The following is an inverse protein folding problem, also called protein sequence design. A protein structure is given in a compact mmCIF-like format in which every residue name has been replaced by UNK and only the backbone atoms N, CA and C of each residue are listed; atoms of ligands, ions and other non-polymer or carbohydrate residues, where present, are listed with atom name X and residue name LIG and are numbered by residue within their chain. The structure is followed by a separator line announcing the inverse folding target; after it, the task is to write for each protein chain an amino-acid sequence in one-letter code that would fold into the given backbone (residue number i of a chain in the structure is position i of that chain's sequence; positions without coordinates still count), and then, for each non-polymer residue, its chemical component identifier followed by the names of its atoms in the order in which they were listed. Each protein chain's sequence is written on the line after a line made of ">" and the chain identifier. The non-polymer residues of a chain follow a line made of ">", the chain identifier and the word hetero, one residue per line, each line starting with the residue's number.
data_IF_488915715349
#
_entry.id   IF_488915715349
#
_cell.length_a   1.000
_cell.length_b   1.000
_cell.length_c   1.000
_cell.angle_alpha   90.00
_cell.angle_beta   90.00
_cell.angle_gamma   90.00
#
_symmetry.space_group_name_H-M   'P 1'
#
loop_
_entity.id
_entity.type
_entity.pdbx_description
1 polymer ?
#
# COMPACT_ATOMS: atom_id res chain seq x y z
N UNK A 1 9.99 -26.13 9.12
CA UNK A 1 10.98 -25.51 7.91
C UNK A 1 10.59 -23.82 8.06
N UNK A 2 11.30 -22.97 9.05
CA UNK A 2 10.24 -21.65 9.07
C UNK A 2 11.58 -20.49 8.59
N UNK A 3 11.92 -20.19 7.14
CA UNK A 3 12.81 -19.09 6.77
C UNK A 3 12.17 -18.88 5.05
N UNK A 4 11.30 -18.17 5.33
CA UNK A 4 10.88 -17.98 3.75
C UNK A 4 11.48 -16.37 4.09
N UNK A 5 12.07 -15.57 3.64
CA UNK A 5 12.11 -14.11 3.83
C UNK A 5 11.31 -14.00 2.32
N UNK A 6 10.72 -13.16 2.68
CA UNK A 6 9.68 -12.43 1.42
C UNK A 6 9.61 -11.15 1.13
N UNK A 7 9.88 -10.25 0.38
CA UNK A 7 9.20 -9.22 0.16
C UNK A 7 8.13 -8.15 0.18
N UNK A 8 8.12 -7.36 0.58
CA UNK A 8 6.73 -6.51 -0.08
C UNK A 8 6.46 -6.43 -1.00
N UNK A 9 6.90 -6.46 -2.17
CA UNK A 9 6.45 -6.57 -3.27
C UNK A 9 5.91 -8.13 -3.57
N UNK A 10 6.91 -8.77 -3.19
CA UNK A 10 6.37 -10.63 -3.45
C UNK A 10 5.05 -10.50 -2.68
N UNK A 11 4.93 -10.74 -1.40
CA UNK A 11 3.92 -10.49 -0.89
C UNK A 11 2.52 -10.14 -1.59
N UNK A 12 2.67 -9.11 -1.76
CA UNK A 12 1.73 -8.46 -2.65
C UNK A 12 1.52 -8.76 -4.42
N UNK A 13 2.55 -9.37 -4.63
CA UNK A 13 2.50 -10.17 -5.89
C UNK A 13 1.75 -11.31 -5.43
N UNK A 14 1.85 -11.96 -4.77
CA UNK A 14 1.59 -13.78 -4.20
C UNK A 14 -0.40 -13.25 -3.85
N UNK A 15 -0.37 -12.08 -3.19
CA UNK A 15 -1.90 -11.57 -3.34
C UNK A 15 -2.83 -11.34 -4.35
N UNK A 16 -1.77 -10.80 -5.50
CA UNK A 16 -2.34 -10.54 -6.93
C UNK A 16 -2.91 -11.61 -7.77
N UNK A 17 -1.83 -12.11 -7.52
CA UNK A 17 -2.04 -13.77 -8.21
C UNK A 17 -3.12 -14.98 -7.39
N UNK A 18 -4.16 -14.53 -6.76
CA UNK A 18 -4.55 -15.35 -5.90
C UNK A 18 -4.23 -16.12 -5.40
N UNK A 19 -2.99 -16.34 -4.96
CA UNK A 19 -2.08 -17.37 -4.48
C UNK A 19 -1.93 -17.26 -2.84
N UNK A 20 -2.37 -16.19 -2.78
CA UNK A 20 -2.11 -15.44 -0.82
C UNK A 20 -3.75 -15.51 -0.73
N UNK A 21 -3.89 -16.58 -0.11
CA UNK A 21 -5.98 -16.12 0.50
C UNK A 21 -6.53 -16.02 1.42
N UNK A 22 -7.15 -15.88 1.84
CA UNK A 22 -7.66 -15.54 3.65
C UNK A 22 -8.91 -16.99 3.74
N UNK A 23 -8.45 -17.46 4.90
CA UNK A 23 -9.62 -18.58 5.57
C UNK A 23 -10.79 -18.02 5.98
N UNK A 24 -11.81 -18.50 6.04
CA UNK A 24 -13.02 -18.35 6.26
C UNK A 24 -13.57 -17.84 8.01
N UNK A 25 -12.60 -17.94 8.40
CA UNK A 25 -12.56 -16.89 10.21
C UNK A 25 -11.56 -15.88 9.91
N UNK A 26 -11.82 -15.43 9.13
CA UNK A 26 -10.75 -14.15 8.59
C UNK A 26 -11.31 -12.88 9.47
N UNK A 27 -10.59 -12.07 10.01
CA UNK A 27 -11.57 -10.71 10.49
C UNK A 27 -11.46 -9.82 9.02
N UNK A 28 -12.55 -8.79 8.96
CA UNK A 28 -12.83 -7.58 8.01
C UNK A 28 -11.81 -6.83 8.36
N UNK A 29 -10.80 -6.46 7.09
CA UNK A 29 -9.96 -4.94 7.43
C UNK A 29 -10.66 -3.78 8.36
N UNK A 30 -10.44 -3.41 9.11
CA UNK A 30 -10.69 -2.38 10.36
C UNK A 30 -9.62 -1.11 10.38
N UNK A 31 -8.32 -1.49 9.50
CA UNK A 31 -7.49 0.13 9.40
C UNK A 31 -7.62 0.96 8.81
N UNK A 32 -7.31 2.06 9.41
CA UNK A 32 -7.90 3.22 8.39
C UNK A 32 -6.59 3.95 7.64
N UNK A 33 -6.98 4.95 7.21
CA UNK A 33 -5.94 5.65 6.41
C UNK A 33 -4.93 6.24 7.23
N UNK A 34 -5.07 5.79 8.48
CA UNK A 34 -3.68 6.55 9.16
C UNK A 34 -2.98 5.66 9.52
N UNK A 35 -3.53 4.74 9.93
CA UNK A 35 -3.01 2.75 10.57
C UNK A 35 -2.04 2.55 8.93
N UNK A 36 -2.74 2.46 7.72
CA UNK A 36 -1.82 2.19 6.72
C UNK A 36 -0.61 3.23 6.32
N UNK A 37 -0.84 4.33 6.46
CA UNK A 37 0.49 5.51 6.25
C UNK A 37 1.34 5.28 7.72
N UNK A 38 0.93 5.07 8.40
CA UNK A 38 2.00 4.16 9.56
C UNK A 38 2.84 3.62 9.35
N UNK A 39 2.00 2.34 8.95
CA UNK A 39 2.66 1.03 8.78
C UNK A 39 3.79 1.83 7.77
N UNK A 40 3.72 1.98 6.33
CA UNK A 40 4.56 2.55 5.32
C UNK A 40 6.03 3.38 6.17
N UNK A 41 5.48 4.09 6.81
CA UNK A 41 6.28 5.01 7.26
C UNK A 41 7.17 3.98 8.39
N UNK A 42 6.58 3.59 9.11
CA UNK A 42 7.18 2.34 10.35
C UNK A 42 7.98 1.25 9.23
N UNK A 43 8.05 1.07 8.17
CA UNK A 43 9.09 0.00 7.11
C UNK A 43 9.83 0.81 7.01
N UNK A 44 9.67 2.11 6.22
CA UNK A 44 10.87 3.11 5.93
C UNK A 44 12.10 3.28 7.33
N UNK A 45 11.32 3.44 8.16
CA UNK A 45 11.93 3.82 9.07
C UNK A 45 12.67 2.72 9.69
N UNK A 46 12.84 1.06 9.35
CA UNK A 46 13.52 -0.16 9.78
C UNK A 46 12.94 -0.34 11.00
N UNK A 47 11.58 -0.10 11.22
CA UNK A 47 10.86 -0.71 12.39
C UNK A 47 10.37 -2.41 12.02
N UNK A 48 10.41 -3.59 12.73
CA UNK A 48 10.10 -4.53 12.92
C UNK A 48 8.93 -4.40 11.82
N UNK A 49 8.03 -4.63 11.00
CA UNK A 49 6.74 -5.02 10.96
C UNK A 49 6.54 -6.37 11.10
N UNK A 50 6.97 -7.76 11.65
CA UNK A 50 6.40 -8.77 12.22
C UNK A 50 7.02 -9.66 11.06
N UNK A 51 6.05 -11.03 11.37
CA UNK A 51 6.26 -12.45 10.70
C UNK A 51 4.43 -12.15 9.97
N UNK A 52 4.30 -12.93 9.31
CA UNK A 52 2.84 -13.24 8.52
C UNK A 52 2.41 -15.38 8.89
N UNK A 53 1.87 -15.59 9.12
CA UNK A 53 1.87 -17.16 9.64
C UNK A 53 0.72 -17.21 8.34
N UNK A 54 0.90 -18.36 7.47
CA UNK A 54 0.01 -19.06 6.99
C UNK A 54 0.01 -20.57 6.99
N UNK A 55 -0.87 -21.38 6.30
CA UNK A 55 -1.05 -22.78 5.93
C UNK A 55 -0.83 -22.89 4.55
N UNK A 56 -0.61 -23.43 4.33
CA UNK A 56 0.44 -24.36 2.48
C UNK A 56 -0.99 -25.34 2.24
N UNK A 57 -1.75 -24.80 1.42
CA UNK A 57 -2.96 -25.88 1.18
C UNK A 57 -2.54 -26.47 0.07
N UNK A 58 -2.52 -27.42 0.20
CA UNK A 58 -2.36 -29.01 -0.84
C UNK A 58 -3.37 -28.78 -2.01
N UNK A 59 -3.14 -29.35 -3.41
CA UNK A 59 -4.36 -29.45 -4.43
C UNK A 59 -6.06 -30.17 -4.12
N UNK A 60 -5.32 -30.94 -3.16
CA UNK A 60 -6.04 -32.40 -2.80
C UNK A 60 -7.52 -31.46 -2.14
N UNK A 61 -7.09 -30.67 -1.32
CA UNK A 61 -7.59 -30.34 -0.38
C UNK A 61 -8.49 -28.58 -0.47
N UNK A 62 -8.03 -28.48 -1.76
CA UNK A 62 -8.93 -27.08 -2.07
C UNK A 62 -10.72 -26.94 -2.02
N UNK A 63 -11.05 -27.83 -2.33
CA UNK A 63 -12.41 -27.54 -2.77
C UNK A 63 -12.93 -28.09 -0.75
N UNK A 64 -12.37 -28.22 -0.08
CA UNK A 64 -12.51 -28.48 1.19
C UNK A 64 -12.82 -27.20 1.88
N UNK A 65 -11.85 -26.19 1.27
CA UNK A 65 -12.18 -24.89 2.24
C UNK A 65 -12.97 -23.83 1.46
N UNK A 66 -13.67 -22.86 2.07
CA UNK A 66 -13.89 -21.44 2.04
C UNK A 66 -12.93 -20.60 1.87
N UNK A 67 -12.68 -19.66 1.08
CA UNK A 67 -11.22 -19.48 0.84
C UNK A 67 -11.77 -17.50 0.04
N UNK A 68 -11.20 -16.62 0.81
CA UNK A 68 -11.46 -15.26 0.71
C UNK A 68 -10.56 -14.53 -0.05
N UNK A 69 -10.22 -13.91 -1.07
CA UNK A 69 -9.24 -13.13 -1.56
C UNK A 69 -9.22 -11.43 -0.90
N UNK A 70 -8.14 -11.16 -1.03
CA UNK A 70 -7.80 -9.44 -0.31
C UNK A 70 -8.50 -8.43 -0.94
N UNK A 71 -8.79 -7.98 -0.28
CA UNK A 71 -9.48 -6.30 -0.72
C UNK A 71 -8.80 -5.44 -1.47
N UNK A 72 -8.74 -5.43 -2.97
CA UNK A 72 -7.92 -4.55 -3.68
C UNK A 72 -8.49 -3.11 -3.63
N UNK A 73 -9.77 -3.05 -3.68
CA UNK A 73 -10.19 -1.28 -3.25
C UNK A 73 -11.06 -0.94 -2.07
N UNK A 74 -10.51 -0.69 -1.46
CA UNK A 74 -11.51 -0.64 0.21
C UNK A 74 -12.73 0.40 0.14
N UNK A 75 -13.56 0.53 0.78
CA UNK A 75 -14.31 1.74 1.41
C UNK A 75 -14.88 1.12 2.84
N UNK A 76 -15.25 2.36 3.50
CA UNK A 76 -15.88 1.88 4.78
C UNK A 76 -17.63 1.88 4.48
N UNK A 77 -18.35 1.67 3.35
CA UNK A 77 -19.65 1.30 3.15
C UNK A 77 -20.10 1.70 1.57
N UNK A 78 -20.64 0.96 1.19
CA UNK A 78 -21.24 0.94 0.01
C UNK A 78 -22.66 1.12 -0.23
N UNK A 79 -23.03 1.93 0.93
CA UNK A 79 -24.53 2.15 0.88
C UNK A 79 -24.85 3.46 0.32
N UNK A 80 -24.10 4.49 -0.10
CA UNK A 80 -24.26 5.90 -0.74
C UNK A 80 -23.37 5.93 -1.92
N UNK A 81 -22.65 5.07 -2.65
CA UNK A 81 -21.73 5.31 -3.53
C UNK A 81 -22.52 4.16 -4.52
N UNK A 82 -22.15 4.07 -6.22
CA UNK A 82 -21.96 2.85 -6.87
C UNK A 82 -20.15 3.18 -7.29
N UNK A 83 -20.23 1.80 -6.69
CA UNK A 83 -18.44 1.52 -6.65
C UNK A 83 -18.13 0.08 -6.81
N UNK A 84 -17.09 -0.57 -7.69
CA UNK A 84 -16.13 -1.54 -7.06
C UNK A 84 -15.27 -2.01 -6.21
N UNK A 85 -15.42 -1.07 -5.56
CA UNK A 85 -14.44 -0.91 -3.88
C UNK A 85 -15.73 -2.07 -3.09
N UNK A 86 -14.85 -2.93 -2.10
CA UNK A 86 -15.58 -3.86 -1.11
C UNK A 86 -15.34 -3.28 0.42
N UNK A 87 -16.33 -3.55 1.33
CA UNK A 87 -16.32 -3.24 2.41
C UNK A 87 -15.60 -4.63 3.52
N UNK A 88 -15.80 -5.77 2.67
CA UNK A 88 -15.20 -6.85 3.12
C UNK A 88 -14.73 -7.64 1.91
N UNK A 89 -14.60 -8.94 2.31
CA UNK A 89 -13.08 -10.27 1.62
C UNK A 89 -14.42 -10.25 0.82
N UNK A 90 -14.31 -11.10 -0.48
CA UNK A 90 -15.17 -11.69 -1.18
C UNK A 90 -14.81 -13.09 -1.18
N UNK A 91 -15.68 -14.44 -1.22
CA UNK A 91 -14.94 -15.69 -1.46
C UNK A 91 -14.52 -15.72 -2.78
N UNK A 92 -13.57 -16.56 -3.05
CA UNK A 92 -12.83 -16.53 -4.48
C UNK A 92 -12.63 -18.15 -4.39
N UNK A 93 -13.20 -18.57 -5.59
CA UNK A 93 -12.47 -20.28 -6.26
C UNK A 93 -11.52 -20.05 -7.45
N UNK A 94 -9.90 -21.16 -6.37
CA UNK A 94 -8.82 -20.57 -6.58
C UNK A 94 -8.86 -20.82 -8.19
N UNK A 95 -8.03 -20.48 -9.14
CA UNK A 95 -8.58 -21.19 -10.82
C UNK A 95 -7.27 -21.57 -11.33
N UNK A 96 -6.66 -22.22 -10.63
CA UNK A 96 -5.05 -22.84 -10.71
C UNK A 96 -4.32 -23.48 -9.98
N UNK A 97 -3.21 -24.69 -10.17
CA UNK A 97 -2.56 -25.03 -9.98
C UNK A 97 -1.20 -24.55 -9.28
N UNK A 98 -1.34 -23.62 -8.72
CA UNK A 98 -0.32 -22.90 -7.85
C UNK A 98 -0.14 -22.97 -6.46
N UNK A 99 1.35 -23.16 -5.70
CA UNK A 99 1.30 -23.48 -4.75
C UNK A 99 0.07 -22.29 -3.78
N UNK A 100 -0.75 -22.41 -3.50
CA UNK A 100 -1.86 -22.08 -2.55
C UNK A 100 -1.47 -21.81 -1.02
N UNK A 101 -1.87 -20.27 -0.81
CA UNK A 101 -1.18 -20.24 1.20
C UNK A 101 -2.37 -19.46 1.60
N UNK A 102 -2.96 -19.94 2.78
CA UNK A 102 -4.05 -19.25 3.28
C UNK A 102 -3.30 -18.47 4.25
N UNK A 103 -3.19 -17.11 4.27
CA UNK A 103 -2.70 -16.12 6.02
C UNK A 103 -3.89 -16.28 7.21
N UNK A 104 -3.11 -16.35 7.65
CA UNK A 104 -3.71 -16.72 9.14
C UNK A 104 -3.49 -15.68 10.05
N UNK A 105 -2.51 -15.31 9.87
CA UNK A 105 -2.06 -14.19 10.58
C UNK A 105 -1.21 -13.25 9.85
N UNK A 106 -1.49 -11.18 10.07
CA UNK A 106 -1.02 -9.98 9.74
C UNK A 106 -1.98 -9.99 8.30
N UNK A 107 -3.19 -10.25 8.68
CA UNK A 107 -4.09 -10.05 6.91
C UNK A 107 -3.96 -9.03 7.29
N UNK A 108 -3.87 -7.99 8.28
CA UNK A 108 -4.18 -6.65 8.19
C UNK A 108 -3.07 -5.77 7.11
N UNK A 109 -1.62 -5.88 7.73
CA UNK A 109 -0.78 -5.40 7.29
C UNK A 109 -0.55 -5.86 5.69
N UNK A 110 -1.03 -6.99 5.44
CA UNK A 110 -1.02 -7.39 4.01
C UNK A 110 -1.94 -6.53 3.25
N UNK A 111 -2.70 -6.26 3.45
CA UNK A 111 -4.35 -5.52 3.05
C UNK A 111 -3.95 -4.02 2.66
N UNK A 112 -3.29 -4.02 3.96
CA UNK A 112 -2.43 -2.83 3.61
C UNK A 112 -1.91 -2.06 2.94
N UNK A 113 -0.63 -3.29 2.99
CA UNK A 113 0.21 -2.88 1.51
C UNK A 113 -0.24 -2.89 0.00
N UNK A 114 -1.32 -3.93 0.16
CA UNK A 114 -2.04 -4.11 -1.25
C UNK A 114 -2.45 -2.85 -1.63
N UNK A 115 -3.24 -2.40 -0.68
CA UNK A 115 -4.65 -0.72 -0.75
C UNK A 115 -2.92 -0.14 -0.97
N UNK A 116 -2.21 0.22 -0.47
CA UNK A 116 -0.67 1.35 -1.03
C UNK A 116 -0.67 1.15 -2.01
N UNK A 117 -0.22 0.24 -2.50
CA UNK A 117 0.63 -0.41 -3.33
C UNK A 117 0.03 -0.33 -4.81
N UNK A 118 -1.06 -1.02 -5.04
CA UNK A 118 -1.83 -1.61 -5.97
C UNK A 118 -3.05 -1.26 -5.57
N UNK A 119 -3.68 -1.17 -4.71
CA UNK A 119 -5.33 -1.13 -4.54
C UNK A 119 -5.74 1.09 -4.37
N UNK A 120 -6.83 0.56 -4.13
CA UNK A 120 -7.07 2.48 -3.35
C UNK A 120 -8.22 2.12 -2.42
N UNK A 121 -7.89 3.66 -1.43
CA UNK A 121 -9.13 3.63 -0.19
C UNK A 121 -10.31 4.30 -0.46
N UNK A 122 -11.45 4.69 -0.46
CA UNK A 122 -12.69 5.57 -0.42
C UNK A 122 -12.97 5.80 0.62
N UNK A 123 -13.41 7.14 1.34
CA UNK A 123 -13.34 7.83 2.17
C UNK A 123 -14.73 8.61 1.56
N UNK A 124 -15.57 9.40 2.70
CA UNK A 124 -15.90 10.31 2.79
C UNK A 124 -15.36 11.14 3.05
N UNK A 125 -14.97 12.42 2.58
CA UNK A 125 -14.92 14.02 2.30
C UNK A 125 -15.45 14.63 4.00
N UNK A 126 -14.33 14.72 4.68
CA UNK A 126 -15.38 15.94 5.93
C UNK A 126 -16.32 16.89 5.41
N UNK A 127 -17.09 17.08 6.11
CA UNK A 127 -17.72 18.20 5.74
C UNK A 127 -19.10 18.16 4.64
N UNK A 128 -18.88 17.18 3.82
CA UNK A 128 -19.60 16.52 3.36
C UNK A 128 -20.48 15.92 3.84
N UNK A 129 -22.18 15.77 2.83
CA UNK A 129 -23.12 14.84 3.16
C UNK A 129 -23.11 13.80 2.76
N UNK A 130 -23.44 12.69 3.54
CA UNK A 130 -22.73 11.00 3.29
C UNK A 130 -23.61 10.72 2.23
N UNK A 131 -24.91 10.87 1.83
CA UNK A 131 -26.13 10.97 0.84
C UNK A 131 -25.39 11.70 -0.26
N UNK A 132 -24.84 12.54 -0.70
CA UNK A 132 -24.06 12.56 -1.77
C UNK A 132 -22.74 12.07 -2.07
N UNK A 133 -22.93 11.18 -3.65
CA UNK A 133 -22.03 10.91 -4.00
C UNK A 133 -20.72 11.21 -4.30
N UNK A 134 -20.31 12.75 -4.35
CA UNK A 134 -19.05 13.72 -4.79
C UNK A 134 -18.60 13.65 -3.08
N UNK A 135 -19.52 13.35 -2.02
CA UNK A 135 -18.76 13.43 -0.94
C UNK A 135 -17.44 11.68 -0.76
N UNK A 136 -17.92 10.75 -1.63
CA UNK A 136 -16.91 9.65 -1.60
C UNK A 136 -16.18 10.07 -2.46
N UNK A 137 -14.36 9.99 -2.19
CA UNK A 137 -13.52 9.88 -2.97
C UNK A 137 -12.78 9.06 -2.77
N UNK A 138 -12.24 8.17 -4.06
CA UNK A 138 -11.34 7.09 -3.97
C UNK A 138 -10.29 7.78 -4.50
N UNK A 139 -9.15 6.82 -3.94
CA UNK A 139 -7.49 7.65 -3.23
C UNK A 139 -6.54 6.80 -3.16
N UNK A 140 -5.31 7.23 -4.21
CA UNK A 140 -4.31 6.31 -3.60
C UNK A 140 -3.61 6.79 -2.83
N UNK A 141 -2.43 5.58 -2.04
CA UNK A 141 -1.37 6.42 -1.16
C UNK A 141 0.17 6.92 -2.43
N UNK A 142 0.27 8.27 -1.84
CA UNK A 142 1.09 8.80 -2.44
C UNK A 142 2.55 9.32 -1.35
N UNK A 143 3.45 8.93 -1.56
CA UNK A 143 4.86 9.41 -0.80
C UNK A 143 5.41 11.03 -0.93
N UNK A 144 5.80 11.47 0.13
CA UNK A 144 6.14 12.93 0.00
C UNK A 144 7.39 12.85 -0.27
N UNK A 145 8.17 13.16 -1.78
CA UNK A 145 9.64 12.89 -2.10
C UNK A 145 10.43 14.37 -1.35
N UNK A 146 9.94 15.13 -0.59
CA UNK A 146 10.35 16.45 -0.34
C UNK A 146 10.62 17.13 0.69
N UNK A 147 9.63 15.58 1.34
CA UNK A 147 9.55 15.88 3.42
C UNK A 147 11.12 15.31 3.85
N UNK A 148 11.55 16.09 4.80
CA UNK A 148 12.54 15.99 5.59
C UNK A 148 12.63 14.89 6.62
N UNK A 149 12.97 13.04 6.44
CA UNK A 149 12.67 12.25 7.60
C UNK A 149 13.31 12.68 8.86
N UNK A 150 14.04 13.58 8.74
CA UNK A 150 15.17 14.16 10.01
C UNK A 150 13.82 14.75 10.78
N UNK A 151 13.02 15.88 10.32
CA UNK A 151 11.97 16.49 11.11
C UNK A 151 11.09 15.59 11.44
N UNK A 152 10.33 15.97 12.32
CA UNK A 152 9.75 14.86 13.22
C UNK A 152 8.05 15.60 12.68
N UNK A 153 7.16 14.63 11.54
CA UNK A 153 5.96 15.57 11.50
C UNK A 153 4.96 15.53 12.77
N UNK A 154 4.24 16.55 12.72
CA UNK A 154 3.21 16.73 13.64
C UNK A 154 1.61 15.74 13.29
N UNK A 155 1.91 15.35 12.10
CA UNK A 155 0.54 14.41 11.25
C UNK A 155 0.61 13.25 11.76
N UNK A 156 0.19 12.94 12.78
CA UNK A 156 -0.05 11.79 13.39
C UNK A 156 -0.25 11.19 15.05
N UNK A 157 -0.73 11.86 15.51
CA UNK A 157 -1.08 11.41 17.50
C UNK A 157 0.25 10.89 18.27
N UNK A 158 0.32 10.13 19.02
CA UNK A 158 1.33 10.01 19.80
C UNK A 158 2.91 9.65 19.35
N UNK A 159 3.16 9.59 17.64
CA UNK A 159 4.20 8.62 16.65
C UNK A 159 4.90 9.48 16.33
N UNK A 160 5.98 8.75 16.13
CA UNK A 160 7.59 9.29 15.69
C UNK A 160 6.93 9.09 14.44
N UNK A 161 6.27 9.81 13.57
CA UNK A 161 6.40 9.86 12.01
C UNK A 161 7.49 10.81 11.22
N UNK A 162 8.36 10.00 10.60
CA UNK A 162 9.19 11.23 9.71
C UNK A 162 9.25 11.02 8.10
N UNK A 163 8.20 9.97 7.66
CA UNK A 163 8.03 9.72 6.30
C UNK A 163 6.35 9.97 6.05
N UNK A 164 6.64 10.87 4.98
CA UNK A 164 4.92 11.80 4.88
C UNK A 164 4.28 10.89 3.98
N UNK A 165 3.14 9.70 4.26
CA UNK A 165 2.46 9.54 3.78
C UNK A 165 0.89 10.03 3.43
N UNK A 166 0.16 9.88 2.33
CA UNK A 166 -1.31 10.54 2.13
C UNK A 166 -1.74 10.08 0.93
N UNK A 167 -3.48 9.52 1.36
CA UNK A 167 -4.10 9.27 0.65
C UNK A 167 -4.83 9.97 -0.62
N UNK A 168 -4.37 10.74 -1.60
CA UNK A 168 -4.80 11.44 -2.57
C UNK A 168 -5.68 11.32 -3.39
N UNK A 169 -7.01 11.97 -3.49
CA UNK A 169 -8.20 11.31 -4.57
C UNK A 169 -7.88 11.38 -6.18
N UNK A 170 -8.10 10.71 -6.53
CA UNK A 170 -7.64 10.28 -8.12
C UNK A 170 -8.19 11.19 -9.02
N UNK A 171 -9.59 12.01 -8.89
CA UNK A 171 -10.17 12.98 -9.86
C UNK A 171 -9.24 14.29 -9.19
N UNK A 172 -8.38 14.00 -8.30
CA UNK A 172 -7.69 15.87 -8.05
C UNK A 172 -6.40 15.26 -8.18
N UNK A 173 -6.01 13.96 -8.22
CA UNK A 173 -4.32 13.94 -8.43
C UNK A 173 -4.13 12.60 -9.27
N UNK A 174 -3.77 12.54 -10.68
CA UNK A 174 -3.34 11.94 -10.93
C UNK A 174 -1.91 11.45 -11.96
N UNK A 175 -1.29 10.16 -12.04
CA UNK A 175 -0.07 9.83 -12.66
C UNK A 175 1.07 9.66 -11.74
N UNK A 176 1.92 9.37 -11.93
CA UNK A 176 3.06 8.44 -10.84
C UNK A 176 3.85 9.65 -9.55
N UNK A 177 3.68 11.71 -10.68
CA UNK A 177 4.32 12.19 -9.53
C UNK A 177 3.34 13.67 -9.54
N UNK A 178 2.95 14.44 -8.77
CA UNK A 178 1.84 15.07 -8.74
C UNK A 178 2.68 15.65 -7.81
N UNK A 179 2.63 17.69 -8.05
CA UNK A 179 2.88 18.37 -7.21
C UNK A 179 1.80 18.80 -6.31
N UNK A 180 2.14 19.66 -4.81
CA UNK A 180 0.64 20.23 -4.55
C UNK A 180 1.47 20.87 -3.43
N UNK A 181 1.01 22.07 -3.57
CA UNK A 181 1.97 23.22 -2.78
C UNK A 181 3.48 23.46 -3.45
N UNK A 182 4.10 23.38 -2.68
CA UNK A 182 5.45 23.36 -2.85
C UNK A 182 6.13 21.72 -2.75
N UNK A 183 5.62 20.88 -2.63
CA UNK A 183 5.94 19.58 -2.43
C UNK A 183 5.50 18.62 -3.91
N UNK A 184 6.45 17.34 -4.21
CA UNK A 184 6.47 16.23 -4.86
C UNK A 184 5.61 15.44 -4.23
N UNK A 185 4.93 14.61 -4.61
CA UNK A 185 4.17 13.55 -4.21
C UNK A 185 4.64 12.11 -4.88
N UNK A 186 5.12 11.43 -4.90
CA UNK A 186 5.47 10.37 -5.73
C UNK A 186 4.25 8.87 -5.31
N UNK A 187 3.01 8.35 -6.57
CA UNK A 187 2.57 6.89 -6.04
C UNK A 187 2.91 5.89 -5.73
N UNK A 188 2.74 5.99 -4.27
CA UNK A 188 3.27 4.81 -3.62
C UNK A 188 3.63 3.41 -4.49
N UNK A 189 2.48 3.15 -5.00
CA UNK A 189 2.66 1.71 -6.08
C UNK A 189 3.64 1.69 -7.17
N UNK A 190 3.45 2.93 -7.57
CA UNK A 190 4.40 3.31 -8.97
C UNK A 190 5.87 2.69 -8.24
N UNK A 191 6.37 3.05 -7.09
CA UNK A 191 8.02 2.21 -6.97
C UNK A 191 8.22 0.55 -7.14
N UNK A 192 7.05 -0.32 -7.31
CA UNK A 192 6.58 -1.26 -8.22
C UNK A 192 7.78 -2.03 -9.67
N UNK A 193 7.35 -0.26 -10.47
CA UNK A 193 7.86 -0.87 -11.45
C UNK A 193 9.51 -0.38 -11.49
N UNK A 194 10.48 -0.42 -10.71
CA UNK A 194 11.67 -0.20 -10.37
C UNK A 194 12.24 -1.49 -9.84
N UNK A 195 12.40 -2.59 -9.54
CA UNK A 195 12.78 -3.58 -9.51
C UNK A 195 14.20 -4.17 -9.31
N UNK A 196 14.85 -3.02 -10.04
CA UNK A 196 16.53 -2.66 -9.69
C UNK A 196 17.10 -1.09 -8.91
N UNK A 197 17.86 -1.20 -8.75
CA UNK A 197 18.51 0.14 -7.27
C UNK A 197 19.24 0.68 -9.19
N UNK A 198 19.29 0.61 -10.21
CA UNK A 198 19.50 0.91 -11.19
C UNK A 198 18.64 2.29 -12.27
N UNK A 199 17.29 1.12 -11.89
CA UNK A 199 15.97 1.60 -12.38
C UNK A 199 15.19 2.70 -11.56
N UNK A 200 15.36 2.48 -10.16
CA UNK A 200 15.14 3.60 -9.46
C UNK A 200 16.38 5.02 -9.48
N UNK A 201 17.42 4.88 -9.98
CA UNK A 201 18.86 5.87 -9.85
C UNK A 201 18.57 6.54 -11.49
N UNK A 202 18.07 5.95 -12.36
CA UNK A 202 17.97 6.37 -14.27
C UNK A 202 16.53 7.17 -13.77
N UNK A 203 15.94 6.62 -13.00
CA UNK A 203 14.65 7.59 -12.91
C UNK A 203 14.46 9.20 -11.45
N UNK A 204 15.42 8.90 -10.87
CA UNK A 204 16.06 10.25 -9.82
C UNK A 204 16.87 11.02 -10.88
N UNK A 205 17.37 10.48 -12.23
CA UNK A 205 17.87 11.61 -12.60
C UNK A 205 17.39 12.30 -13.82
N UNK A 206 16.04 11.39 -14.10
CA UNK A 206 15.22 12.05 -15.13
C UNK A 206 14.64 12.93 -14.13
N UNK A 207 14.04 13.03 -13.07
CA UNK A 207 12.97 14.00 -12.25
C UNK A 207 14.42 15.20 -11.67
N UNK A 208 15.73 15.17 -11.82
CA UNK A 208 16.69 15.85 -11.43
C UNK A 208 16.43 16.75 -12.73
N UNK A 209 16.13 16.11 -14.31
CA UNK A 209 16.67 16.73 -15.21
C UNK A 209 14.85 18.04 -15.26
N UNK A 210 13.81 17.15 -15.22
CA UNK A 210 12.56 17.38 -15.27
C UNK A 210 11.90 18.84 -14.43
N UNK A 211 12.31 18.55 -12.93
CA UNK A 211 12.12 19.45 -11.85
C UNK A 211 13.19 20.08 -11.99
N UNK A 212 12.49 21.85 -11.28
CA UNK A 212 13.35 22.77 -10.63
C UNK A 212 13.71 22.50 -9.22
N UNK A 213 14.60 21.54 -8.84
CA UNK A 213 15.02 21.25 -7.23
C UNK A 213 16.26 22.46 -7.08
N UNK A 214 16.16 22.71 -5.92
CA UNK A 214 17.35 23.35 -5.22
C UNK A 214 18.00 21.67 -4.82
N UNK A 215 19.50 22.33 -4.12
CA UNK A 215 20.08 21.32 -3.58
C UNK A 215 19.38 20.54 -2.73
N UNK A 216 19.41 21.02 -1.88
CA UNK A 216 18.30 20.21 -0.36
C UNK A 216 17.38 19.12 -1.12
N UNK A 217 16.33 19.77 -1.76
CA UNK A 217 15.33 19.05 -2.61
C UNK A 217 15.65 17.81 -3.29
N UNK A 218 16.87 18.09 -4.16
CA UNK A 218 17.33 16.77 -4.99
C UNK A 218 18.01 15.60 -4.04
N UNK A 219 18.49 16.48 -3.08
CA UNK A 219 18.90 15.04 -2.03
C UNK A 219 17.99 14.40 -1.54
N UNK A 220 16.95 15.34 -0.89
CA UNK A 220 15.75 14.50 -0.27
C UNK A 220 14.99 13.35 -1.47
N UNK A 221 14.52 14.02 -2.55
CA UNK A 221 14.16 13.41 -3.69
C UNK A 221 14.94 11.97 -3.65
N UNK A 222 16.02 12.08 -4.10
CA UNK A 222 16.94 11.33 -4.50
C UNK A 222 16.99 10.17 -2.86
N UNK A 223 17.08 10.80 -2.07
CA UNK A 223 17.18 9.78 -0.68
C UNK A 223 15.66 8.89 -0.49
N UNK A 224 14.73 9.69 -0.15
CA UNK A 224 13.04 9.15 -0.05
C UNK A 224 13.27 8.17 -1.19
N UNK A 225 13.03 8.51 -2.32
CA UNK A 225 13.16 7.28 -3.60
C UNK A 225 13.62 5.54 -3.23
N UNK A 226 14.98 6.27 -3.03
CA UNK A 226 15.90 5.11 -2.50
C UNK A 226 15.53 4.09 -1.37
N UNK A 227 15.02 5.12 -0.08
CA UNK A 227 14.29 4.35 0.84
C UNK A 227 13.01 3.44 0.78
N UNK A 228 12.69 4.40 0.00
CA UNK A 228 11.04 3.18 -0.68
C UNK A 228 11.30 2.06 -1.37
N UNK A 229 12.04 2.42 -2.40
CA UNK A 229 12.64 1.15 -3.00
C UNK A 229 12.96 -0.23 -2.26
N UNK A 230 14.09 0.32 -1.52
CA UNK A 230 14.52 -0.76 -0.12
C UNK A 230 13.74 -1.19 0.61
N UNK A 231 12.82 -0.64 0.98
CA UNK A 231 11.48 -0.85 1.86
C UNK A 231 10.59 -1.98 1.32
N UNK A 232 10.24 -1.77 0.29
CA UNK A 232 9.59 -2.59 -1.13
C UNK A 232 10.46 -3.95 -1.22
N UNK A 233 11.40 -3.69 -1.95
CA UNK A 233 12.47 -4.63 -2.79
C UNK A 233 12.98 -4.92 -2.46
N UNK A 234 13.44 -4.89 -1.33
CA UNK A 234 14.71 -5.57 -0.68
C UNK A 234 14.08 -6.10 0.63
N UNK A 235 14.61 -7.76 0.84
CA UNK A 235 14.51 -8.50 2.46
C UNK A 235 15.26 -7.83 3.58
N UNK A 236 14.48 -7.97 4.60
CA UNK A 236 14.59 -7.46 5.20
C UNK A 236 15.72 -8.86 6.19
#
# INVERSE_FOLDING_TARGET
>A
MYDQRVTINDAVRQVQNENYLLPAIQREIVWERDQITDLFDSVLQGYPIGTFLYWDLKDENRDEYTMYGFIKHFITTTKYVDTDAQTRNSKVKPDGAGDLKLILDGQQRLSSFYIGLKGTYSYKQPYKWYRNESAWKRSRLYFNLTSDPREQLDSGGDRQTRYEFKFLPEGDYEGRLVERGEDYWFRTGAILDYPDSNDVTDYIYTLEEELDLDGDERRLVGQNLRDLRAAIHDKA
#
